data_IF_452230577314
#
_entry.id   IF_452230577314
#
_cell.length_a   1.000
_cell.length_b   1.000
_cell.length_c   1.000
_cell.angle_alpha   90.00
_cell.angle_beta   90.00
_cell.angle_gamma   90.00
#
_symmetry.space_group_name_H-M   'P 1'
#
loop_
_entity.id
_entity.type
_entity.pdbx_description
1 polymer ?
#
# COMPACT_ATOMS: atom_id res chain seq x y z
N UNK A 1 -13.55 -9.51 -16.14
CA UNK A 1 -13.81 -7.82 -16.03
C UNK A 1 -12.31 -7.32 -15.65
N UNK A 2 -12.24 -6.28 -16.65
CA UNK A 2 -10.81 -5.27 -16.18
C UNK A 2 -11.23 -4.74 -15.08
N UNK A 3 -10.13 -3.43 -14.78
CA UNK A 3 -10.29 -2.42 -14.17
C UNK A 3 -11.25 -1.08 -14.84
N UNK A 4 -12.31 -0.60 -14.43
CA UNK A 4 -13.07 0.37 -15.23
C UNK A 4 -12.01 1.46 -15.84
N UNK A 5 -12.19 1.71 -17.32
CA UNK A 5 -11.87 2.63 -17.71
C UNK A 5 -12.44 3.90 -18.22
N UNK A 6 -11.81 5.10 -18.56
CA UNK A 6 -12.77 6.47 -18.74
C UNK A 6 -13.61 6.16 -19.66
N UNK A 7 -14.93 6.51 -19.99
CA UNK A 7 -15.54 6.05 -20.93
C UNK A 7 -16.47 7.53 -20.85
N UNK A 8 -15.80 8.51 -22.44
CA UNK A 8 -16.45 9.98 -21.73
C UNK A 8 -16.62 9.91 -23.83
N UNK A 9 -17.45 10.48 -24.43
CA UNK A 9 -17.45 10.42 -25.27
C UNK A 9 -18.68 11.60 -26.02
N UNK A 10 -19.25 11.90 -27.36
CA UNK A 10 -20.10 13.02 -27.64
C UNK A 10 -21.49 13.01 -27.26
N UNK A 11 -21.93 11.09 -27.28
CA UNK A 11 -23.14 11.04 -26.68
C UNK A 11 -23.19 11.16 -25.04
N UNK A 12 -22.26 11.17 -24.28
CA UNK A 12 -22.23 11.62 -22.49
C UNK A 12 -20.78 11.47 -22.52
N UNK A 13 -20.40 12.87 -21.41
CA UNK A 13 -19.49 12.57 -20.43
C UNK A 13 -19.35 12.80 -19.17
N UNK A 14 -18.39 12.86 -18.60
CA UNK A 14 -18.06 13.26 -17.32
C UNK A 14 -16.86 13.95 -17.29
N UNK A 15 -17.11 15.41 -16.65
CA UNK A 15 -15.59 15.82 -16.60
C UNK A 15 -15.69 16.32 -14.86
N UNK A 16 -14.48 16.16 -14.18
CA UNK A 16 -14.39 16.60 -13.14
C UNK A 16 -13.66 18.10 -12.69
N UNK A 17 -14.45 18.87 -12.29
CA UNK A 17 -13.80 20.64 -11.43
C UNK A 17 -12.48 20.39 -10.64
N UNK A 18 -11.57 21.20 -11.36
CA UNK A 18 -10.49 21.00 -10.98
C UNK A 18 -9.41 20.08 -11.06
N UNK A 19 -8.00 20.28 -10.47
CA UNK A 19 -6.95 19.47 -10.67
C UNK A 19 -6.67 18.16 -9.81
N UNK A 20 -7.90 17.86 -8.87
CA UNK A 20 -7.63 17.06 -7.48
C UNK A 20 -7.62 15.74 -8.72
N UNK A 21 -6.38 14.71 -8.54
CA UNK A 21 -5.86 13.48 -8.80
C UNK A 21 -6.47 12.50 -8.08
N UNK A 22 -6.12 12.60 -6.66
CA UNK A 22 -6.62 11.60 -5.32
C UNK A 22 -7.80 12.45 -4.53
N UNK A 23 -8.62 11.03 -3.97
CA UNK A 23 -9.51 12.17 -2.96
C UNK A 23 -9.35 11.05 -1.72
N UNK A 24 -9.61 11.53 -0.46
CA UNK A 24 -9.92 11.29 0.50
C UNK A 24 -11.37 11.09 0.91
N UNK A 25 -11.43 9.43 1.67
CA UNK A 25 -12.93 9.54 1.99
C UNK A 25 -13.41 10.42 2.92
N UNK A 26 -14.30 10.72 2.67
CA UNK A 26 -15.25 12.16 3.53
C UNK A 26 -15.48 13.18 2.31
N UNK A 27 -13.94 13.20 1.24
CA UNK A 27 -13.99 14.26 0.31
C UNK A 27 -15.45 14.50 -0.34
N UNK A 28 -15.62 15.81 -1.04
CA UNK A 28 -16.63 15.89 -2.00
C UNK A 28 -16.32 16.06 -3.59
N UNK A 29 -16.81 14.97 -4.29
CA UNK A 29 -16.20 15.29 -5.45
C UNK A 29 -17.54 15.78 -6.54
N UNK A 30 -16.56 17.07 -7.57
CA UNK A 30 -17.45 18.12 -8.07
C UNK A 30 -17.64 18.44 -9.32
N UNK A 31 -18.39 18.14 -10.31
CA UNK A 31 -18.08 17.80 -11.40
C UNK A 31 -19.46 18.36 -12.31
N UNK A 32 -19.16 17.96 -13.67
CA UNK A 32 -20.45 18.17 -14.60
C UNK A 32 -20.31 16.62 -15.91
N UNK A 33 -21.80 16.28 -16.05
CA UNK A 33 -21.93 15.92 -17.02
C UNK A 33 -22.25 16.38 -17.80
N UNK A 34 -21.96 16.00 -19.50
CA UNK A 34 -21.80 16.67 -20.58
C UNK A 34 -22.65 15.60 -21.68
N UNK A 35 -23.49 16.07 -22.54
CA UNK A 35 -23.46 15.82 -24.03
C UNK A 35 -23.78 16.86 -25.11
N UNK A 36 -22.71 16.36 -25.91
CA UNK A 36 -23.20 17.67 -26.94
C UNK A 36 -23.66 17.11 -28.60
N UNK A 37 -23.50 15.75 -28.51
CA UNK A 37 -24.29 15.37 -29.83
C UNK A 37 -25.90 15.63 -29.92
N UNK A 38 -26.25 15.91 -30.75
CA UNK A 38 -27.74 16.05 -30.97
C UNK A 38 -28.95 15.43 -30.01
N UNK A 39 -29.47 15.63 -29.50
CA UNK A 39 -30.92 14.36 -29.21
C UNK A 39 -32.51 15.56 -28.56
N UNK A 40 -33.39 14.98 -29.10
CA UNK A 40 -34.61 14.96 -28.64
C UNK A 40 -35.30 14.30 -27.71
N UNK A 41 -35.61 14.32 -26.84
CA UNK A 41 -36.61 13.51 -26.12
C UNK A 41 -37.52 13.87 -25.23
N UNK A 42 -38.57 13.61 -25.27
CA UNK A 42 -39.52 13.85 -24.23
C UNK A 42 -39.96 14.07 -23.16
N UNK A 43 -39.81 12.47 -22.97
CA UNK A 43 -38.99 11.94 -21.45
C UNK A 43 -37.63 11.42 -21.50
N UNK A 44 -37.14 12.40 -20.60
CA UNK A 44 -36.06 12.12 -20.43
C UNK A 44 -35.39 11.73 -18.67
N UNK A 45 -34.36 11.11 -18.05
CA UNK A 45 -33.75 11.27 -16.93
C UNK A 45 -32.32 11.00 -16.94
N UNK A 46 -31.39 11.98 -16.02
CA UNK A 46 -30.01 11.52 -16.33
C UNK A 46 -29.85 11.56 -14.98
N UNK A 47 -29.18 10.52 -14.01
CA UNK A 47 -28.48 10.59 -13.24
C UNK A 47 -26.93 10.26 -13.29
N UNK A 48 -26.68 10.38 -12.13
CA UNK A 48 -25.07 10.36 -11.83
C UNK A 48 -24.74 9.53 -10.15
N UNK A 49 -23.88 8.31 -10.39
CA UNK A 49 -23.47 7.53 -8.62
C UNK A 49 -22.45 7.48 -8.70
N UNK A 50 -21.74 7.54 -7.52
CA UNK A 50 -20.17 6.89 -7.45
C UNK A 50 -20.95 5.47 -6.92
N UNK A 51 -19.35 4.63 -7.49
CA UNK A 51 -19.73 2.99 -7.25
C UNK A 51 -18.39 2.53 -6.71
N UNK A 52 -18.43 2.05 -5.11
CA UNK A 52 -17.08 1.26 -5.02
C UNK A 52 -16.90 0.26 -4.88
N UNK A 53 -15.90 -0.57 -5.31
CA UNK A 53 -16.35 -2.12 -5.27
C UNK A 53 -14.74 -2.71 -5.28
N UNK A 54 -14.44 -4.28 -4.36
CA UNK A 54 -13.26 -5.23 -4.40
C UNK A 54 -13.97 -5.78 -5.05
N UNK A 55 -13.17 -6.33 -6.64
CA UNK A 55 -13.65 -7.71 -7.22
C UNK A 55 -11.82 -8.73 -6.99
N UNK A 56 -12.67 -9.44 -6.62
CA UNK A 56 -10.73 -10.82 -6.93
C UNK A 56 -11.52 -11.97 -7.81
N UNK A 57 -10.37 -12.45 -8.42
CA UNK A 57 -10.23 -13.52 -9.54
C UNK A 57 -9.25 -14.31 -9.80
N UNK A 58 -9.19 -15.76 -9.55
CA UNK A 58 -8.62 -16.91 -9.74
C UNK A 58 -8.92 -17.81 -10.92
N UNK A 59 -7.73 -18.38 -11.71
CA UNK A 59 -8.03 -19.51 -12.72
C UNK A 59 -8.95 -20.53 -12.30
N UNK A 60 -10.07 -21.32 -12.32
CA UNK A 60 -10.37 -22.56 -12.30
C UNK A 60 -9.36 -23.30 -13.04
N UNK A 61 -8.71 -24.67 -12.75
CA UNK A 61 -7.99 -25.74 -13.53
C UNK A 61 -9.22 -26.40 -13.92
N UNK A 62 -10.02 -25.90 -14.70
CA UNK A 62 -10.69 -26.79 -16.26
C UNK A 62 -10.37 -26.25 -17.51
N UNK A 63 -10.53 -27.33 -18.38
CA UNK A 63 -10.14 -27.39 -19.43
C UNK A 63 -10.82 -25.74 -20.14
N UNK A 64 -12.11 -25.74 -19.83
CA UNK A 64 -12.94 -23.87 -20.54
C UNK A 64 -12.85 -22.50 -19.84
N UNK A 65 -11.48 -22.36 -18.77
CA UNK A 65 -11.22 -20.96 -18.75
C UNK A 65 -12.13 -20.82 -17.73
N UNK A 66 -13.03 -20.96 -16.86
CA UNK A 66 -13.71 -20.39 -16.20
C UNK A 66 -12.75 -20.06 -14.98
N UNK A 67 -13.09 -18.68 -14.11
CA UNK A 67 -12.45 -18.17 -13.01
C UNK A 67 -13.62 -17.98 -11.92
N UNK A 68 -13.24 -18.13 -11.06
CA UNK A 68 -13.56 -18.29 -9.39
C UNK A 68 -13.53 -16.28 -9.32
N UNK A 69 -15.05 -15.92 -9.18
CA UNK A 69 -15.17 -14.43 -8.25
C UNK A 69 -15.40 -14.28 -7.36
N UNK A 70 -14.77 -12.98 -6.47
CA UNK A 70 -15.00 -12.38 -5.35
C UNK A 70 -15.66 -11.13 -5.94
N UNK A 71 -16.69 -10.47 -5.49
CA UNK A 71 -16.99 -9.40 -5.57
C UNK A 71 -17.86 -8.43 -4.34
N UNK A 72 -17.49 -7.52 -3.30
CA UNK A 72 -18.12 -6.65 -2.71
C UNK A 72 -18.34 -5.61 -3.40
N UNK A 73 -19.43 -4.38 -3.20
CA UNK A 73 -20.00 -3.22 -3.61
C UNK A 73 -19.53 -2.70 -2.09
N UNK A 74 -18.45 -1.67 -1.77
CA UNK A 74 -18.48 -1.33 -0.97
C UNK A 74 -19.38 0.75 -0.71
N UNK A 75 -19.95 0.59 -1.64
CA UNK A 75 -20.63 1.88 -1.77
C UNK A 75 -22.16 1.49 -2.27
N UNK A 76 -23.40 1.31 -1.23
CA UNK A 76 -24.27 0.45 -2.11
C UNK A 76 -25.22 1.57 -2.57
N UNK A 77 -26.02 1.24 -3.80
CA UNK A 77 -26.70 1.56 -5.09
C UNK A 77 -27.50 2.80 -4.36
N UNK A 78 -28.06 3.52 -3.41
CA UNK A 78 -28.84 4.33 -3.29
C UNK A 78 -28.19 5.93 -3.04
N UNK A 79 -26.73 5.91 -3.64
CA UNK A 79 -26.01 7.02 -3.68
C UNK A 79 -26.52 8.01 -4.92
N UNK A 80 -27.14 7.34 -5.56
CA UNK A 80 -27.15 7.95 -6.78
C UNK A 80 -28.49 9.24 -6.55
N UNK A 81 -27.37 10.00 -7.50
CA UNK A 81 -28.10 11.54 -7.78
C UNK A 81 -28.88 11.53 -9.07
N UNK A 82 -30.17 12.32 -9.45
CA UNK A 82 -30.67 12.90 -10.19
C UNK A 82 -30.42 13.77 -10.66
N UNK A 83 -30.09 14.28 -11.49
CA UNK A 83 -29.75 14.97 -12.35
C UNK A 83 -30.62 16.33 -13.31
N UNK A 84 -31.46 15.74 -13.80
CA UNK A 84 -32.06 16.14 -14.78
C UNK A 84 -33.23 14.96 -15.05
N UNK A 85 -35.15 15.22 -14.82
CA UNK A 85 -36.10 14.62 -15.18
C UNK A 85 -37.19 15.35 -16.07
N UNK A 86 -37.88 14.89 -17.28
CA UNK A 86 -38.32 15.80 -17.97
C UNK A 86 -37.84 16.03 -19.64
N UNK A 87 -38.36 16.38 -20.10
CA UNK A 87 -37.96 16.76 -21.88
C UNK A 87 -36.74 16.93 -21.66
N UNK A 88 -35.58 16.92 -22.65
CA UNK A 88 -34.46 17.09 -23.12
C UNK A 88 -34.20 17.28 -24.77
N UNK A 89 -33.87 18.51 -25.06
CA UNK A 89 -33.28 18.97 -26.39
C UNK A 89 -31.97 19.54 -26.14
N UNK A 90 -30.95 18.79 -27.03
CA UNK A 90 -29.58 19.09 -26.95
C UNK A 90 -29.21 19.44 -28.69
N UNK A 91 -29.21 20.28 -28.53
CA UNK A 91 -28.78 21.28 -30.06
C UNK A 91 -27.23 20.52 -31.01
N UNK A 92 -26.95 20.14 -31.99
CA UNK A 92 -26.02 20.08 -32.34
C UNK A 92 -24.82 21.20 -32.43
N UNK A 93 -23.63 21.30 -32.06
CA UNK A 93 -22.62 21.74 -31.98
C UNK A 93 -22.76 22.48 -30.61
N UNK A 94 -23.61 22.27 -29.89
CA UNK A 94 -23.53 22.97 -28.30
C UNK A 94 -23.80 22.22 -26.88
N UNK A 95 -23.07 21.94 -26.28
CA UNK A 95 -22.49 21.35 -25.24
C UNK A 95 -23.81 21.34 -23.99
N UNK A 96 -24.33 20.62 -23.83
CA UNK A 96 -25.62 20.59 -22.86
C UNK A 96 -24.97 19.97 -21.40
N UNK A 97 -24.98 20.75 -20.13
CA UNK A 97 -24.22 20.11 -18.86
C UNK A 97 -24.98 20.26 -17.56
N UNK A 98 -24.54 19.26 -17.30
CA UNK A 98 -25.75 19.14 -15.45
C UNK A 98 -24.48 18.96 -14.60
N UNK A 99 -24.57 19.99 -13.18
CA UNK A 99 -23.21 19.93 -12.56
C UNK A 99 -23.59 18.89 -11.48
N UNK A 100 -22.90 18.01 -10.56
CA UNK A 100 -22.87 17.12 -9.76
C UNK A 100 -21.92 17.47 -8.49
N UNK A 101 -21.95 17.09 -7.51
CA UNK A 101 -21.72 17.08 -6.25
C UNK A 101 -21.69 16.08 -5.25
N UNK A 102 -20.85 14.71 -5.26
CA UNK A 102 -20.95 13.92 -4.50
C UNK A 102 -20.21 13.37 -3.33
N UNK A 103 -20.28 13.48 -2.45
CA UNK A 103 -19.55 13.07 -1.11
C UNK A 103 -19.31 11.34 -0.86
N UNK A 104 -17.97 11.17 -0.91
CA UNK A 104 -17.26 10.12 -0.91
C UNK A 104 -17.82 9.30 0.81
N UNK A 105 -18.37 8.76 1.00
CA UNK A 105 -18.38 8.16 2.04
C UNK A 105 -17.27 8.02 3.22
N UNK A 106 -17.13 7.77 4.16
CA UNK A 106 -16.13 7.44 5.10
C UNK A 106 -16.24 6.18 5.34
N UNK A 107 -17.09 5.39 5.32
CA UNK A 107 -16.83 3.97 5.79
C UNK A 107 -17.97 3.00 4.84
N UNK A 108 -17.20 1.56 4.97
CA UNK A 108 -17.92 1.11 3.85
C UNK A 108 -19.62 0.72 4.45
N UNK A 109 -20.70 0.66 3.42
CA UNK A 109 -21.90 0.15 4.47
C UNK A 109 -22.52 -0.88 3.32
N UNK A 110 -22.66 -1.94 4.94
CA UNK A 110 -22.45 -3.46 5.03
C UNK A 110 -23.85 -3.93 4.14
N UNK A 111 -25.31 -3.02 3.85
CA UNK A 111 -26.46 -3.88 3.61
C UNK A 111 -26.81 -4.40 2.14
N UNK A 112 -25.43 -4.61 1.32
CA UNK A 112 -25.35 -5.43 0.40
C UNK A 112 -24.48 -6.62 0.48
N UNK A 113 -24.28 -7.08 2.23
CA UNK A 113 -23.27 -8.14 2.60
C UNK A 113 -24.54 -8.80 3.74
N UNK A 114 -25.69 -8.65 4.16
CA UNK A 114 -26.44 -8.80 4.43
C UNK A 114 -27.04 -10.60 4.11
N UNK A 115 -26.68 -11.43 5.19
CA UNK A 115 -26.74 -12.67 5.01
C UNK A 115 -25.78 -13.61 3.81
N UNK A 116 -24.59 -12.97 3.71
CA UNK A 116 -23.32 -13.41 3.20
C UNK A 116 -22.74 -14.15 3.74
N UNK A 117 -22.15 -15.32 2.84
CA UNK A 117 -21.38 -16.48 3.84
C UNK A 117 -20.13 -15.41 4.56
N UNK A 118 -19.78 -16.25 5.76
CA UNK A 118 -18.91 -15.45 6.53
C UNK A 118 -17.52 -15.99 6.39
N UNK A 119 -17.54 -17.55 5.71
CA UNK A 119 -16.25 -18.25 5.00
C UNK A 119 -15.78 -17.85 3.80
N UNK A 120 -16.16 -17.20 3.75
CA UNK A 120 -15.99 -15.93 2.07
C UNK A 120 -15.46 -14.86 2.21
N UNK A 121 -15.66 -14.01 3.51
CA UNK A 121 -15.01 -12.79 4.03
C UNK A 121 -13.66 -12.73 4.85
N UNK A 122 -12.60 -11.98 4.41
CA UNK A 122 -11.83 -11.78 5.44
C UNK A 122 -12.00 -10.83 7.01
N UNK A 123 -13.12 -10.05 6.57
CA UNK A 123 -14.15 -9.49 7.22
C UNK A 123 -15.12 -9.32 7.81
N UNK A 124 -15.70 -9.17 8.92
CA UNK A 124 -17.16 -9.30 9.21
C UNK A 124 -17.94 -8.65 8.61
N UNK A 125 -19.18 -9.40 8.24
CA UNK A 125 -20.07 -8.64 7.12
C UNK A 125 -20.88 -7.95 7.93
N UNK A 126 -20.86 -8.14 9.26
CA UNK A 126 -22.24 -7.08 10.33
C UNK A 126 -22.02 -5.67 10.66
N UNK A 127 -20.25 -5.62 10.16
CA UNK A 127 -19.77 -4.78 10.90
C UNK A 127 -19.53 -3.29 9.89
N UNK A 128 -20.45 -1.68 10.21
CA UNK A 128 -20.72 -0.89 9.82
C UNK A 128 -19.82 0.24 9.84
N UNK A 129 -18.60 -0.02 10.29
CA UNK A 129 -17.36 1.12 10.48
C UNK A 129 -16.08 0.63 9.81
N UNK A 130 -16.54 0.09 8.64
CA UNK A 130 -15.03 -0.54 7.96
C UNK A 130 -14.73 0.61 7.59
N UNK A 131 -13.62 1.45 7.34
CA UNK A 131 -13.28 2.66 5.99
C UNK A 131 -13.03 2.17 5.32
N UNK A 132 -13.33 2.84 3.90
CA UNK A 132 -13.58 2.70 2.65
C UNK A 132 -11.61 2.80 2.22
N UNK A 133 -11.27 1.39 1.55
CA UNK A 133 -9.89 1.04 1.30
C UNK A 133 -9.41 2.09 0.27
N UNK A 134 -8.24 2.19 0.30
CA UNK A 134 -7.38 2.79 -1.06
C UNK A 134 -7.82 2.25 -2.22
N UNK A 135 -7.72 2.74 -3.44
CA UNK A 135 -7.63 2.20 -4.83
C UNK A 135 -6.15 1.39 -4.95
N UNK A 136 -6.69 -0.15 -5.46
CA UNK A 136 -5.71 -1.45 -5.51
C UNK A 136 -5.73 -1.77 -6.96
N UNK A 137 -4.78 -1.90 -7.24
CA UNK A 137 -4.62 -3.27 -7.98
C UNK A 137 -3.62 -3.90 -8.50
N UNK A 138 -4.30 -5.46 -8.22
CA UNK A 138 -2.86 -6.21 -9.04
C UNK A 138 -3.97 -7.05 -10.19
N UNK A 139 -2.67 -6.86 -11.03
CA UNK A 139 -2.45 -7.70 -12.23
C UNK A 139 -1.61 -8.69 -12.32
N UNK A 140 -2.23 -9.64 -12.93
CA UNK A 140 -1.37 -11.23 -13.00
C UNK A 140 -1.84 -12.32 -14.41
N UNK A 141 -0.96 -12.87 -14.38
CA UNK A 141 -1.72 -14.45 -15.42
C UNK A 141 -2.76 -14.95 -14.66
N UNK A 142 -2.17 -15.50 -13.17
CA UNK A 142 -2.43 -16.35 -12.30
C UNK A 142 -3.39 -15.70 -11.36
N UNK A 143 -3.70 -14.57 -11.17
CA UNK A 143 -5.01 -13.85 -9.87
C UNK A 143 -4.97 -12.59 -10.67
N UNK A 144 -6.15 -11.95 -10.48
CA UNK A 144 -6.42 -10.13 -10.60
C UNK A 144 -7.23 -9.95 -9.03
N UNK A 145 -7.00 -8.60 -8.49
CA UNK A 145 -7.55 -8.37 -7.77
C UNK A 145 -7.77 -6.83 -7.62
N UNK A 146 -8.69 -6.12 -7.70
CA UNK A 146 -9.01 -4.68 -7.71
C UNK A 146 -9.80 -4.19 -6.24
N UNK A 147 -9.47 -3.03 -5.69
CA UNK A 147 -10.26 -1.92 -5.00
C UNK A 147 -10.57 -1.23 -6.27
N UNK A 148 -11.72 -0.34 -6.50
CA UNK A 148 -11.61 0.23 -7.43
C UNK A 148 -13.31 1.27 -7.20
N UNK A 149 -12.87 2.41 -7.77
CA UNK A 149 -13.86 3.47 -7.77
C UNK A 149 -14.23 4.38 -8.88
N UNK A 150 -15.30 4.44 -9.19
CA UNK A 150 -16.07 5.60 -10.30
C UNK A 150 -17.08 5.87 -10.34
N UNK A 151 -16.86 7.09 -11.23
CA UNK A 151 -18.43 7.88 -11.14
C UNK A 151 -19.32 7.46 -12.42
N UNK A 152 -20.21 7.01 -11.91
CA UNK A 152 -21.21 6.36 -13.75
C UNK A 152 -22.54 7.24 -13.42
N UNK A 153 -22.38 7.81 -15.00
CA UNK A 153 -23.58 8.74 -15.53
C UNK A 153 -24.27 7.87 -16.23
N UNK A 154 -25.61 7.78 -16.21
CA UNK A 154 -27.06 7.18 -16.78
C UNK A 154 -27.86 8.25 -17.56
N UNK A 155 -28.32 8.67 -18.57
CA UNK A 155 -28.94 8.98 -19.44
C UNK A 155 -29.60 8.08 -20.05
N UNK A 156 -30.94 8.20 -19.49
CA UNK A 156 -32.38 7.22 -20.28
C UNK A 156 -33.17 8.09 -21.06
N UNK A 157 -33.94 7.93 -21.96
CA UNK A 157 -35.10 8.35 -22.82
C UNK A 157 -35.99 7.28 -23.35
N UNK A 158 -37.29 7.46 -23.19
CA UNK A 158 -38.24 7.11 -23.83
C UNK A 158 -38.78 7.50 -25.76
N UNK A 159 -38.89 7.00 -26.17
CA UNK A 159 -39.18 7.01 -27.86
C UNK A 159 -40.40 5.92 -27.61
N UNK A 160 -41.05 6.35 -28.85
CA UNK A 160 -42.09 5.38 -29.42
C UNK A 160 -41.32 4.07 -29.59
N UNK A 161 -39.96 4.20 -30.15
CA UNK A 161 -39.54 2.90 -30.43
C UNK A 161 -38.83 1.88 -29.09
N UNK A 162 -38.72 3.18 -27.87
CA UNK A 162 -38.57 1.96 -26.95
C UNK A 162 -37.61 3.08 -25.95
N UNK A 163 -36.64 1.57 -25.09
CA UNK A 163 -35.98 2.81 -24.42
C UNK A 163 -34.38 3.12 -24.61
N UNK A 164 -34.19 4.39 -25.12
CA UNK A 164 -32.49 4.26 -25.24
C UNK A 164 -31.86 4.90 -24.24
N UNK A 165 -30.50 4.39 -23.87
CA UNK A 165 -29.46 3.86 -22.85
C UNK A 165 -27.99 4.83 -23.17
N UNK A 166 -27.65 5.42 -22.62
CA UNK A 166 -25.97 6.33 -22.94
C UNK A 166 -25.21 6.13 -21.19
N UNK A 167 -24.11 5.76 -21.09
CA UNK A 167 -23.50 5.81 -19.96
C UNK A 167 -22.04 6.19 -20.17
N UNK A 168 -22.01 6.56 -19.04
CA UNK A 168 -20.30 7.54 -19.30
C UNK A 168 -19.93 6.76 -17.82
N UNK A 169 -18.69 6.75 -17.51
CA UNK A 169 -17.98 6.12 -16.52
C UNK A 169 -16.57 6.98 -16.59
N UNK A 170 -15.91 7.26 -15.08
CA UNK A 170 -15.18 8.26 -14.60
C UNK A 170 -14.41 7.56 -13.92
N UNK A 171 -13.22 6.27 -13.50
CA UNK A 171 -12.65 6.36 -12.47
C UNK A 171 -11.64 7.36 -11.57
N UNK A 172 -12.05 6.88 -10.37
CA UNK A 172 -11.57 7.83 -9.38
C UNK A 172 -10.47 6.83 -8.17
N UNK A 173 -9.84 7.86 -8.42
CA UNK A 173 -8.47 7.15 -7.04
C UNK A 173 -8.73 7.69 -5.77
N UNK A 174 -9.06 6.79 -4.73
CA UNK A 174 -9.27 7.31 -3.57
C UNK A 174 -7.99 6.88 -2.11
N UNK A 175 -7.32 7.87 -1.66
CA UNK A 175 -6.37 6.99 -0.70
C UNK A 175 -6.53 7.44 0.51
N UNK A 176 -6.60 5.79 1.13
CA UNK A 176 -6.92 6.83 2.87
C UNK A 176 -5.86 6.75 3.55
N UNK A 177 -5.74 8.48 3.48
CA UNK A 177 -4.96 9.23 5.02
C UNK A 177 -4.97 8.70 6.30
N UNK A 178 -3.83 8.75 6.67
CA UNK A 178 -3.48 8.08 8.63
C UNK A 178 -2.87 9.36 9.23
N UNK A 179 -3.43 9.36 10.38
CA UNK A 179 -2.43 10.44 10.87
C UNK A 179 -1.14 9.86 11.30
N UNK A 180 -0.61 11.16 11.10
CA UNK A 180 0.96 10.74 11.51
C UNK A 180 1.77 10.17 12.35
N UNK A 181 2.23 9.12 12.44
CA UNK A 181 2.53 8.11 13.46
C UNK A 181 4.25 7.93 13.45
N UNK A 182 4.80 8.58 12.63
CA UNK A 182 6.54 8.37 12.89
C UNK A 182 6.72 6.84 12.62
N UNK A 183 8.08 6.27 12.14
CA UNK A 183 8.38 4.95 12.31
C UNK A 183 8.22 4.38 13.77
N UNK A 184 8.03 3.39 13.72
CA UNK A 184 8.07 2.27 15.09
C UNK A 184 8.99 0.81 14.65
N UNK A 185 9.90 1.08 15.73
CA UNK A 185 10.96 0.06 15.76
C UNK A 185 10.56 -1.33 16.22
N UNK A 186 10.83 -2.64 15.98
CA UNK A 186 11.31 -3.76 16.05
C UNK A 186 12.61 -3.73 16.58
N UNK A 187 12.73 -4.06 18.02
CA UNK A 187 14.27 -4.18 18.66
C UNK A 187 14.67 -6.40 18.84
N UNK A 188 15.62 -6.41 18.55
CA UNK A 188 16.43 -7.30 18.58
C UNK A 188 17.55 -7.87 19.40
N UNK A 189 18.12 -8.57 19.87
CA UNK A 189 19.45 -8.72 20.71
C UNK A 189 19.90 -9.66 20.57
N UNK A 190 21.05 -9.88 19.73
CA UNK A 190 21.70 -11.25 19.63
C UNK A 190 23.07 -10.98 20.66
N UNK A 191 23.47 -12.52 20.89
CA UNK A 191 25.10 -12.58 21.75
C UNK A 191 25.72 -13.18 21.30
N UNK A 192 26.95 -12.59 21.62
CA UNK A 192 28.09 -12.80 20.57
C UNK A 192 29.47 -13.24 20.94
N UNK A 193 30.02 -14.56 21.02
CA UNK A 193 31.20 -14.62 22.14
C UNK A 193 32.40 -14.67 20.61
N UNK A 194 33.36 -14.41 20.80
CA UNK A 194 34.31 -14.26 19.75
C UNK A 194 35.83 -14.33 20.14
N UNK A 195 36.69 -15.21 19.65
CA UNK A 195 37.95 -15.80 20.25
C UNK A 195 39.21 -15.52 18.93
N UNK A 196 39.82 -14.36 18.99
CA UNK A 196 40.70 -13.98 17.97
C UNK A 196 42.16 -13.15 18.39
N UNK A 197 42.98 -13.80 18.25
CA UNK A 197 44.17 -13.17 18.35
C UNK A 197 44.48 -11.23 17.99
N UNK A 198 43.62 -11.56 16.97
CA UNK A 198 43.95 -9.69 16.02
C UNK A 198 42.99 -8.77 17.08
N UNK A 199 42.03 -9.35 18.02
CA UNK A 199 41.69 -8.57 19.45
C UNK A 199 42.55 -7.91 19.83
N UNK A 200 43.55 -8.20 19.99
CA UNK A 200 44.71 -7.20 20.67
C UNK A 200 45.20 -5.93 19.48
N UNK A 201 45.22 -6.28 18.15
CA UNK A 201 45.31 -5.48 17.32
C UNK A 201 44.92 -4.37 16.51
N UNK A 202 43.48 -3.97 17.41
CA UNK A 202 42.26 -3.73 17.00
C UNK A 202 43.26 -2.00 17.63
N UNK A 203 42.99 -0.74 17.52
CA UNK A 203 43.21 0.52 17.49
C UNK A 203 44.75 0.68 17.66
N UNK A 204 45.76 0.01 17.21
CA UNK A 204 46.52 0.23 16.74
C UNK A 204 47.28 0.68 15.17
N UNK A 205 48.15 1.20 14.60
CA UNK A 205 48.48 1.10 13.33
C UNK A 205 48.97 -0.37 13.17
N UNK A 206 48.27 -0.88 12.03
CA UNK A 206 48.33 -2.01 11.70
C UNK A 206 49.02 -2.99 11.77
N UNK A 207 49.31 -3.97 13.02
CA UNK A 207 50.89 -4.86 13.10
C UNK A 207 50.16 -6.23 12.22
N UNK A 208 51.50 -6.86 10.90
CA UNK A 208 51.27 -7.96 10.39
C UNK A 208 50.99 -9.08 11.41
N UNK A 209 50.53 -9.91 10.62
CA UNK A 209 49.41 -11.07 10.77
C UNK A 209 50.58 -11.82 12.15
N UNK A 210 51.58 -12.02 11.57
CA UNK A 210 53.02 -12.69 12.30
C UNK A 210 53.17 -11.78 13.73
N UNK A 211 52.88 -10.33 13.53
CA UNK A 211 53.49 -9.95 14.78
C UNK A 211 52.22 -9.92 16.18
N UNK A 212 51.06 -10.44 15.87
CA UNK A 212 49.79 -10.24 16.55
C UNK A 212 50.17 -11.81 16.89
N UNK A 213 50.37 -12.78 16.30
CA UNK A 213 50.61 -13.96 16.84
C UNK A 213 51.55 -14.36 17.80
N UNK A 214 52.67 -13.66 17.60
CA UNK A 214 53.75 -13.49 18.36
C UNK A 214 53.51 -12.71 19.99
N UNK A 215 52.80 -11.69 19.74
CA UNK A 215 52.03 -11.28 20.82
C UNK A 215 51.03 -12.12 21.30
N UNK A 216 50.20 -12.50 20.93
CA UNK A 216 49.25 -14.18 21.46
C UNK A 216 50.35 -15.10 22.22
N UNK A 217 51.04 -15.32 21.26
CA UNK A 217 51.95 -16.68 22.02
C UNK A 217 53.13 -16.28 23.22
N UNK A 218 52.69 -14.90 23.51
CA UNK A 218 53.24 -14.38 24.91
C UNK A 218 52.75 -14.34 25.98
N UNK A 219 51.20 -14.48 25.69
CA UNK A 219 49.87 -14.46 27.07
C UNK A 219 49.51 -16.16 26.34
N UNK A 220 49.27 -16.10 28.09
CA UNK A 220 48.43 -17.53 28.48
C UNK A 220 47.30 -17.95 27.59
N UNK A 221 46.47 -16.87 26.79
CA UNK A 221 45.09 -17.39 26.14
C UNK A 221 44.99 -16.68 25.29
N UNK A 222 44.32 -16.76 23.89
CA UNK A 222 43.92 -15.94 22.88
C UNK A 222 42.91 -14.93 23.79
N UNK A 223 42.79 -13.64 23.46
CA UNK A 223 41.40 -12.83 23.83
C UNK A 223 40.49 -12.99 23.35
N UNK A 224 39.39 -12.80 24.13
CA UNK A 224 37.65 -12.93 24.05
C UNK A 224 37.27 -12.28 24.28
N UNK A 225 36.26 -11.47 22.88
CA UNK A 225 35.08 -10.29 22.88
C UNK A 225 33.90 -11.39 23.30
N UNK A 226 33.17 -10.26 24.18
CA UNK A 226 31.68 -10.47 24.66
C UNK A 226 30.84 -9.63 23.73
N UNK A 227 29.96 -9.24 23.59
CA UNK A 227 28.86 -8.69 23.15
C UNK A 227 27.71 -8.83 22.57
N UNK A 228 26.82 -8.09 22.95
CA UNK A 228 25.17 -7.81 23.08
C UNK A 228 25.33 -6.83 21.60
N UNK A 229 24.86 -7.89 20.26
CA UNK A 229 24.70 -6.85 19.27
C UNK A 229 22.72 -6.19 19.21
N UNK A 230 22.96 -5.20 19.34
CA UNK A 230 20.94 -4.52 19.06
C UNK A 230 21.05 -4.06 17.75
N UNK A 231 20.13 -4.98 17.56
CA UNK A 231 19.54 -4.26 15.95
C UNK A 231 17.72 -3.93 16.10
N UNK A 232 17.47 -2.55 15.60
CA UNK A 232 16.76 -1.77 15.83
C UNK A 232 16.26 -1.64 14.79
N UNK A 233 14.84 -2.19 13.84
CA UNK A 233 14.20 -2.50 12.25
C UNK A 233 12.85 -1.29 12.18
N UNK A 234 12.53 -1.39 11.22
CA UNK A 234 11.50 -0.53 11.15
C UNK A 234 10.18 -1.54 11.32
N UNK A 235 9.38 -1.72 12.24
CA UNK A 235 7.98 -2.09 12.08
C UNK A 235 6.69 -1.39 11.61
N UNK A 236 6.98 -0.29 11.36
CA UNK A 236 5.81 0.66 11.11
C UNK A 236 6.43 1.76 9.96
N UNK A 237 6.25 1.97 8.92
CA UNK A 237 6.35 3.05 7.56
C UNK A 237 5.59 3.86 7.21
N UNK A 238 5.47 4.73 7.21
CA UNK A 238 4.58 5.56 6.69
C UNK A 238 4.86 6.37 5.58
N UNK A 239 4.22 6.19 4.62
CA UNK A 239 4.08 6.57 2.90
C UNK A 239 4.60 8.51 3.17
N UNK A 240 5.25 8.62 2.45
CA UNK A 240 5.84 10.07 2.19
C UNK A 240 5.94 10.71 3.55
N UNK A 241 6.41 9.80 4.75
CA UNK A 241 7.13 10.63 5.58
C UNK A 241 8.42 11.78 5.26
N UNK A 242 8.94 12.94 5.09
CA UNK A 242 9.68 13.85 4.71
C UNK A 242 11.10 12.58 5.58
N UNK A 243 11.02 12.04 6.63
CA UNK A 243 11.69 11.52 7.48
C UNK A 243 12.61 9.92 7.20
N UNK A 244 14.12 9.90 7.06
CA UNK A 244 14.55 8.66 6.27
C UNK A 244 14.28 7.62 7.69
N UNK A 245 14.15 6.34 6.96
CA UNK A 245 13.83 5.34 7.86
C UNK A 245 14.88 4.81 8.75
N UNK A 246 14.44 4.35 9.75
CA UNK A 246 15.72 4.70 11.07
C UNK A 246 15.74 2.87 10.56
N UNK A 247 17.12 2.26 10.52
CA UNK A 247 17.62 1.41 10.93
C UNK A 247 19.33 1.32 12.21
N UNK A 248 19.03 1.17 13.65
CA UNK A 248 19.89 1.40 14.09
C UNK A 248 20.74 0.25 14.82
N UNK A 249 21.76 0.18 14.62
CA UNK A 249 22.49 -0.47 15.47
C UNK A 249 23.52 -0.31 16.87
N UNK A 250 23.95 -1.17 17.70
CA UNK A 250 24.38 -0.82 18.58
C UNK A 250 25.39 -2.15 19.06
N UNK A 251 26.15 -1.85 19.01
CA UNK A 251 26.90 -3.29 20.27
C UNK A 251 27.44 -2.61 21.73
N UNK A 252 26.80 -3.68 22.57
CA UNK A 252 27.03 -3.58 24.16
C UNK A 252 28.38 -4.23 24.40
N UNK A 253 29.23 -4.25 24.50
CA UNK A 253 30.53 -5.00 25.23
C UNK A 253 30.06 -5.74 26.64
N UNK A 254 29.91 -6.44 26.88
CA UNK A 254 29.89 -7.68 28.12
C UNK A 254 31.41 -7.66 28.79
N UNK A 255 31.11 -6.57 29.90
CA UNK A 255 32.90 -6.14 30.33
C UNK A 255 33.24 -7.22 31.15
N UNK A 256 32.58 -8.13 32.11
CA UNK A 256 32.88 -9.33 32.77
C UNK A 256 33.42 -10.78 32.14
N UNK A 257 32.65 -10.77 31.19
CA UNK A 257 32.86 -11.98 30.29
C UNK A 257 34.42 -11.38 29.53
N UNK A 258 34.39 -10.42 28.73
CA UNK A 258 35.37 -9.81 28.09
C UNK A 258 36.70 -9.94 28.78
N UNK A 259 38.32 -10.58 27.86
CA UNK A 259 39.17 -10.62 28.20
C UNK A 259 39.75 -9.17 28.67
N UNK A 260 40.58 -9.56 29.99
CA UNK A 260 40.98 -7.89 30.61
C UNK A 260 41.58 -6.96 29.88
N UNK A 261 42.94 -7.73 28.96
CA UNK A 261 43.55 -7.15 27.90
C UNK A 261 43.34 -6.40 26.83
N UNK A 262 41.56 -6.51 26.43
CA UNK A 262 41.06 -5.56 25.70
C UNK A 262 39.85 -5.17 26.10
N UNK A 263 39.72 -4.95 27.37
CA UNK A 263 38.13 -4.52 28.08
C UNK A 263 38.24 -2.79 27.27
N UNK A 264 39.66 -2.25 27.39
CA UNK A 264 39.62 -0.73 27.51
C UNK A 264 39.81 -0.22 26.00
N UNK A 265 40.20 -0.73 24.88
CA UNK A 265 40.20 -0.99 23.52
C UNK A 265 38.92 -0.12 22.38
N UNK A 266 39.82 0.29 22.01
CA UNK A 266 38.33 1.19 21.32
C UNK A 266 37.93 0.26 20.01
N UNK A 267 37.33 -0.77 20.72
CA UNK A 267 36.30 -2.08 19.90
C UNK A 267 35.31 -1.22 18.82
N UNK A 268 35.92 -1.68 17.47
CA UNK A 268 34.53 -1.54 16.39
C UNK A 268 34.21 -2.50 15.71
N UNK A 269 32.81 -3.18 15.13
CA UNK A 269 32.55 -4.11 14.20
C UNK A 269 32.07 -3.34 13.17
N UNK A 270 32.99 -3.69 12.28
CA UNK A 270 32.26 -3.06 10.57
C UNK A 270 31.37 -3.78 10.16
N UNK A 271 30.30 -2.63 10.01
CA UNK A 271 28.99 -3.54 9.05
C UNK A 271 29.78 -3.88 7.55
N UNK A 272 29.47 -4.85 6.86
CA UNK A 272 30.70 -5.00 5.34
C UNK A 272 29.44 -5.03 4.50
N UNK A 273 28.40 -5.90 4.70
CA UNK A 273 27.15 -5.47 3.88
C UNK A 273 26.14 -5.55 3.86
N UNK A 274 24.77 -5.10 3.89
CA UNK A 274 23.37 -5.12 3.87
C UNK A 274 22.53 -5.31 3.49
N UNK A 275 21.60 -6.16 3.36
CA UNK A 275 20.05 -6.42 2.21
C UNK A 275 19.12 -6.29 2.81
N UNK A 276 18.19 -5.18 2.41
CA UNK A 276 16.90 -5.73 3.34
C UNK A 276 15.97 -5.20 2.09
N UNK A 277 14.83 -6.11 1.60
CA UNK A 277 13.97 -6.51 1.56
C UNK A 277 12.43 -6.05 1.61
N UNK A 278 11.24 -5.46 0.93
CA UNK A 278 10.59 -5.63 1.24
C UNK A 278 9.33 -6.43 0.74
N UNK A 279 8.65 -7.30 1.25
CA UNK A 279 8.06 -8.62 0.65
C UNK A 279 6.20 -8.50 0.85
N UNK A 280 6.09 -8.32 0.08
CA UNK A 280 4.27 -7.48 0.11
C UNK A 280 3.68 -9.14 -0.63
N UNK A 281 2.80 -9.67 0.50
CA UNK A 281 1.80 -10.49 -0.13
C UNK A 281 0.52 -10.20 0.34
N UNK A 282 -0.19 -10.31 -0.97
CA UNK A 282 -1.59 -9.81 -1.20
C UNK A 282 -2.24 -11.24 -1.34
N UNK A 283 -2.97 -11.80 -0.47
CA UNK A 283 -4.03 -13.12 -0.33
C UNK A 283 -5.57 -12.19 -1.11
N UNK A 284 -5.71 -13.16 -1.57
CA UNK A 284 -7.09 -13.30 -2.49
C UNK A 284 -8.10 -14.27 -2.16
N UNK A 285 -9.28 -13.92 -1.78
CA UNK A 285 -10.12 -14.70 -1.59
C UNK A 285 -11.53 -14.40 -2.42
N UNK A 286 -11.80 -15.67 -3.06
CA UNK A 286 -13.15 -15.93 -4.41
C UNK A 286 -14.35 -16.66 -3.56
N UNK A 287 -15.24 -16.71 -4.30
CA UNK A 287 -16.63 -17.26 -3.68
C UNK A 287 -15.89 -18.69 -3.46
N UNK A 288 -16.70 -19.79 -2.84
CA UNK A 288 -16.69 -21.27 -2.37
C UNK A 288 -15.28 -21.32 -1.39
N UNK A 289 -14.83 -19.80 -0.88
CA UNK A 289 -13.71 -19.82 0.15
C UNK A 289 -12.36 -20.64 -1.06
N UNK A 290 -12.49 -19.93 -2.18
CA UNK A 290 -10.91 -20.23 -2.57
C UNK A 290 -9.98 -18.91 -2.57
N UNK A 291 -8.64 -19.46 -2.21
CA UNK A 291 -7.70 -18.85 -1.92
C UNK A 291 -6.87 -18.86 -2.79
N UNK A 292 -6.22 -17.53 -3.24
CA UNK A 292 -4.85 -17.31 -3.78
C UNK A 292 -3.32 -16.46 -3.19
N UNK A 293 -2.85 -16.69 -3.33
CA UNK A 293 -1.51 -15.82 -2.51
C UNK A 293 -0.62 -15.30 -3.70
N UNK A 294 -0.46 -14.26 -4.18
CA UNK A 294 0.80 -13.45 -4.99
C UNK A 294 1.84 -12.65 -3.90
N UNK A 295 3.04 -12.94 -4.16
CA UNK A 295 3.97 -12.56 -3.55
C UNK A 295 4.67 -11.66 -4.39
N UNK A 296 5.32 -10.17 -3.97
CA UNK A 296 5.84 -9.13 -4.50
C UNK A 296 7.11 -9.02 -3.67
N UNK A 297 8.21 -8.92 -3.93
CA UNK A 297 9.53 -8.62 -3.37
C UNK A 297 10.36 -6.95 -3.92
N UNK A 298 10.43 -5.97 -3.37
CA UNK A 298 11.33 -4.99 -3.74
C UNK A 298 12.50 -4.85 -2.73
N UNK A 299 13.25 -4.72 -3.45
CA UNK A 299 14.79 -4.68 -2.70
C UNK A 299 15.22 -3.32 -2.73
N UNK A 300 15.21 -3.06 -0.84
CA UNK A 300 15.83 -1.35 -0.81
C UNK A 300 17.06 -0.87 -1.22
N UNK A 301 17.74 -1.72 -1.96
CA UNK A 301 19.18 -1.59 -2.30
C UNK A 301 20.19 -0.79 -1.90
N UNK A 302 20.37 -0.97 -0.41
CA UNK A 302 20.91 0.05 0.39
C UNK A 302 22.39 -0.39 0.37
N UNK A 303 22.81 -1.36 0.12
CA UNK A 303 24.26 -1.38 -0.67
C UNK A 303 24.45 -0.65 -1.86
N UNK A 304 23.96 -0.09 -2.75
CA UNK A 304 24.47 0.39 -4.05
C UNK A 304 24.06 1.89 -3.53
N UNK A 305 23.58 2.27 -2.84
CA UNK A 305 23.29 3.75 -2.01
C UNK A 305 24.28 4.18 -1.07
N UNK A 306 24.85 2.99 -0.18
CA UNK A 306 26.08 3.97 0.29
C UNK A 306 27.21 3.88 -0.89
N UNK A 307 27.72 5.59 -0.48
CA UNK A 307 28.47 5.46 -1.32
C UNK A 307 29.52 5.21 -1.26
N UNK A 308 30.43 4.17 -2.11
CA UNK A 308 31.35 3.10 -1.72
C UNK A 308 31.85 3.92 -2.92
N UNK A 309 32.20 4.94 -2.60
CA UNK A 309 33.88 5.54 -2.75
C UNK A 309 34.38 5.69 -0.74
N UNK A 310 34.88 4.75 -0.27
CA UNK A 310 35.82 5.32 1.29
C UNK A 310 35.21 5.35 2.58
N UNK A 311 33.68 5.20 3.03
CA UNK A 311 33.00 5.08 4.14
C UNK A 311 32.65 3.98 4.65
N UNK A 312 33.90 3.32 5.59
CA UNK A 312 33.31 1.91 6.16
C UNK A 312 32.49 2.46 7.36
N UNK A 313 31.32 1.74 7.57
CA UNK A 313 30.22 1.81 8.58
C UNK A 313 30.90 0.95 9.65
N UNK A 314 30.88 1.92 10.89
CA UNK A 314 32.15 0.97 11.93
C UNK A 314 30.93 1.19 13.14
N UNK A 315 30.65 0.55 13.95
CA UNK A 315 29.58 0.55 15.60
C UNK A 315 30.93 0.52 16.63
N UNK A 316 30.41 1.08 17.25
CA UNK A 316 31.18 1.20 18.28
C UNK A 316 31.01 -0.13 19.51
N UNK A 317 32.14 -0.38 19.96
CA UNK A 317 31.79 -1.75 21.20
C UNK A 317 32.27 -1.17 22.30
N UNK A 318 31.10 -0.47 23.00
CA UNK A 318 31.68 -0.36 24.32
C UNK A 318 30.83 -0.77 25.27
N UNK A 319 30.86 -0.57 26.61
CA UNK A 319 30.18 -0.75 28.04
C UNK A 319 28.78 -0.34 27.50
N UNK A 320 28.96 0.52 27.68
CA UNK A 320 27.18 1.90 27.07
C UNK A 320 26.21 1.67 25.62
N UNK A 321 27.60 1.55 24.98
CA UNK A 321 27.13 1.51 23.25
C UNK A 321 26.51 2.77 22.90
N UNK A 322 26.56 2.69 21.68
CA UNK A 322 25.73 4.06 20.71
C UNK A 322 25.16 3.48 19.37
N UNK A 323 24.25 4.14 19.24
CA UNK A 323 23.65 3.74 18.14
C UNK A 323 23.96 4.34 17.04
N UNK A 324 24.05 3.75 16.22
CA UNK A 324 24.32 4.46 14.55
C UNK A 324 23.36 3.86 13.96
N UNK A 325 22.79 4.67 12.81
CA UNK A 325 21.18 5.04 12.31
C UNK A 325 21.77 4.43 10.56
N UNK A 326 22.23 3.56 10.19
CA UNK A 326 22.40 3.39 8.53
C UNK A 326 21.11 4.15 7.71
N UNK A 327 20.08 4.42 8.40
CA UNK A 327 18.93 4.27 7.33
C UNK A 327 18.90 6.08 7.26
N UNK A 328 19.24 6.99 8.24
CA UNK A 328 19.58 7.88 8.71
C UNK A 328 21.08 8.41 7.44
N UNK A 329 22.05 7.62 7.73
CA UNK A 329 23.50 7.76 6.93
C UNK A 329 22.82 7.61 5.64
N UNK A 330 22.34 6.79 4.76
CA UNK A 330 21.93 6.91 3.65
C UNK A 330 20.81 7.30 3.44
N UNK A 331 20.42 8.14 3.78
CA UNK A 331 18.68 8.90 3.41
C UNK A 331 17.78 7.80 2.94
N UNK A 332 17.59 6.95 3.66
CA UNK A 332 16.66 5.66 3.15
C UNK A 332 15.04 6.30 3.39
N UNK A 333 14.79 6.27 2.31
CA UNK A 333 13.52 6.77 1.58
C UNK A 333 12.54 5.88 0.98
N UNK A 334 11.15 5.40 1.73
CA UNK A 334 10.72 4.46 0.74
C UNK A 334 9.99 5.07 -1.26
N UNK A 335 9.72 5.83 -0.74
CA UNK A 335 9.49 6.49 -2.01
C UNK A 335 10.20 6.89 -3.16
N UNK A 336 11.66 6.67 -2.52
CA UNK A 336 12.62 6.46 -3.93
C UNK A 336 12.59 4.79 -4.40
N UNK A 337 11.65 4.24 -3.94
CA UNK A 337 11.79 2.70 -4.45
C UNK A 337 10.56 2.67 -5.12
N UNK A 338 10.37 1.86 -5.60
CA UNK A 338 9.08 1.71 -6.69
C UNK A 338 9.22 -0.35 -6.54
N UNK A 339 8.12 -0.64 -6.35
CA UNK A 339 8.14 -1.95 -6.52
C UNK A 339 8.22 -2.12 -8.15
N UNK A 340 8.82 -3.57 -8.54
CA UNK A 340 9.01 -3.57 -9.78
C UNK A 340 7.62 -4.38 -10.26
N UNK A 341 6.58 -3.98 -10.42
CA UNK A 341 5.34 -4.51 -11.32
C UNK A 341 5.00 -4.39 -12.03
N UNK A 342 5.63 -5.92 -12.99
CA UNK A 342 5.77 -6.29 -14.48
C UNK A 342 5.01 -5.79 -15.45
N UNK A 343 3.78 -5.73 -15.26
CA UNK A 343 3.10 -5.18 -15.88
C UNK A 343 2.29 -3.57 -16.34
N UNK A 344 3.04 -2.96 -15.05
CA UNK A 344 2.77 -1.27 -15.19
C UNK A 344 4.57 -0.79 -15.76
N UNK A 345 4.60 0.11 -16.98
CA UNK A 345 5.95 0.49 -17.56
C UNK A 345 6.14 1.72 -16.76
N UNK A 346 5.08 2.26 -15.89
CA UNK A 346 5.40 2.81 -14.33
C UNK A 346 5.97 2.43 -13.13
N UNK A 347 6.89 3.15 -12.39
CA UNK A 347 7.23 2.56 -10.84
C UNK A 347 6.02 2.86 -10.24
N UNK A 348 5.72 1.74 -9.45
CA UNK A 348 4.41 1.30 -8.88
C UNK A 348 4.72 1.65 -7.40
N UNK A 349 4.25 2.41 -6.64
CA UNK A 349 4.58 3.15 -5.45
C UNK A 349 3.82 1.86 -4.39
N UNK A 350 4.53 1.94 -3.18
CA UNK A 350 4.17 1.07 -2.16
C UNK A 350 2.90 1.05 -1.87
N UNK A 351 2.31 0.06 -2.06
CA UNK A 351 0.69 0.30 -1.79
C UNK A 351 1.02 0.26 0.30
N UNK A 352 -0.09 0.34 0.75
CA UNK A 352 -0.28 0.72 2.55
C UNK A 352 -0.99 -0.71 2.86
N UNK A 353 -0.64 -1.55 4.01
CA UNK A 353 -0.91 -2.34 4.58
C UNK A 353 -2.85 -2.29 4.43
N UNK A 354 -3.53 -3.22 3.90
CA UNK A 354 -4.87 -2.81 4.28
C UNK A 354 -5.84 -4.61 4.29
N UNK A 355 -6.77 -4.51 4.82
CA UNK A 355 -7.58 -5.71 4.77
C UNK A 355 -8.76 -5.25 3.67
N UNK A 356 -9.49 -5.93 3.29
CA UNK A 356 -11.32 -5.60 2.36
C UNK A 356 -11.62 -6.88 2.85
N UNK A 357 -12.92 -6.97 2.24
CA UNK A 357 -13.61 -8.25 2.28
C UNK A 357 -13.15 -9.79 1.65
N UNK A 358 -12.06 -9.57 0.75
CA UNK A 358 -12.00 -10.64 -0.80
C UNK A 358 -10.60 -9.74 -0.54
N UNK A 359 -9.99 -9.37 -0.23
CA UNK A 359 -8.63 -8.68 -0.50
C UNK A 359 -7.69 -8.65 0.83
N UNK A 360 -6.45 -8.83 1.36
CA UNK A 360 -5.64 -8.63 2.32
C UNK A 360 -4.15 -8.53 1.79
N UNK A 361 -4.01 -7.40 2.03
CA UNK A 361 -1.94 -6.92 1.37
C UNK A 361 -1.26 -6.97 2.55
N UNK A 362 -0.61 -7.37 3.22
CA UNK A 362 0.03 -7.58 4.11
C UNK A 362 1.85 -7.29 3.99
N UNK A 363 2.61 -7.03 5.03
CA UNK A 363 4.25 -6.70 4.50
C UNK A 363 4.89 -6.69 5.11
N UNK A 364 6.06 -8.12 4.78
CA UNK A 364 7.19 -8.50 5.66
C UNK A 364 8.27 -7.71 4.97
N UNK A 365 9.53 -7.25 6.22
CA UNK A 365 10.51 -6.67 6.09
C UNK A 365 11.66 -7.74 6.55
N UNK A 366 12.47 -8.61 5.40
CA UNK A 366 13.23 -9.51 4.99
C UNK A 366 15.05 -8.48 5.57
N UNK A 367 15.50 -8.73 6.20
CA UNK A 367 16.57 -8.22 6.05
C UNK A 367 18.13 -9.29 6.68
N UNK A 368 19.28 -9.05 6.02
CA UNK A 368 20.29 -9.46 6.23
C UNK A 368 21.62 -8.91 6.22
N UNK A 369 21.96 -8.74 7.29
CA UNK A 369 23.62 -7.91 7.55
C UNK A 369 24.99 -8.45 7.65
N UNK A 370 26.01 -8.41 7.13
CA UNK A 370 27.45 -8.92 7.43
C UNK A 370 28.10 -8.12 8.12
N UNK A 371 28.63 -8.75 9.41
CA UNK A 371 29.55 -8.18 9.86
C UNK A 371 30.85 -8.77 9.91
N UNK A 372 31.68 -7.73 10.60
CA UNK A 372 33.49 -7.99 10.78
C UNK A 372 33.71 -7.21 12.04
N UNK A 373 34.41 -7.83 12.51
CA UNK A 373 35.15 -7.83 13.54
C UNK A 373 36.48 -9.11 13.87
N UNK A 374 37.47 -7.93 14.16
CA UNK A 374 39.37 -8.81 14.21
C UNK A 374 39.69 -9.76 13.10
N UNK A 375 39.08 -9.18 11.93
CA UNK A 375 39.57 -10.62 10.64
C UNK A 375 38.05 -11.23 10.45
N UNK A 376 37.17 -11.31 11.39
CA UNK A 376 36.34 -12.24 11.12
C UNK A 376 35.06 -11.66 11.41
N UNK A 377 34.18 -12.78 9.81
CA UNK A 377 32.99 -12.04 9.91
C UNK A 377 32.20 -12.96 10.47
N UNK A 378 30.42 -12.23 10.52
CA UNK A 378 29.56 -13.37 10.80
C UNK A 378 28.35 -12.52 9.91
N UNK A 379 27.42 -13.36 10.16
CA UNK A 379 26.05 -13.05 9.65
C UNK A 379 25.10 -13.06 10.21
N UNK A 380 23.86 -12.08 9.94
CA UNK A 380 22.76 -12.04 10.69
C UNK A 380 21.60 -11.95 9.43
N UNK A 381 20.61 -12.36 10.03
CA UNK A 381 19.26 -12.38 8.66
C UNK A 381 18.24 -12.83 9.48
N UNK A 382 17.11 -12.04 9.58
CA UNK A 382 15.87 -12.53 10.26
C UNK A 382 14.77 -11.83 9.46
N UNK A 383 13.64 -11.59 9.63
CA UNK A 383 12.27 -11.44 8.91
C UNK A 383 11.02 -10.87 10.10
N UNK A 384 10.62 -9.90 10.09
CA UNK A 384 10.31 -8.98 11.00
C UNK A 384 8.57 -8.48 10.34
N UNK A 385 7.44 -8.48 11.07
CA UNK A 385 5.94 -8.12 10.38
C UNK A 385 6.76 -6.66 10.04
N UNK A 386 6.21 -6.10 8.82
CA UNK A 386 6.20 -4.43 8.48
C UNK A 386 4.49 -4.25 8.42
N UNK A 387 4.39 -2.98 8.91
CA UNK A 387 3.10 -2.20 8.35
C UNK A 387 3.68 -0.88 8.13
N UNK A 388 2.84 -0.86 6.44
CA UNK A 388 3.09 0.34 5.69
C UNK A 388 1.41 0.86 5.77
N UNK A 389 1.85 2.20 6.35
CA UNK A 389 0.29 3.05 6.60
C UNK A 389 0.50 3.96 4.99
N UNK A 390 -0.91 4.47 4.63
CA UNK A 390 -0.83 5.67 3.66
C UNK A 390 0.00 6.71 4.30
N UNK A 391 0.04 7.59 3.31
CA UNK A 391 -0.18 9.08 3.48
C UNK A 391 -0.76 10.03 4.48
N UNK A 392 0.07 10.79 5.27
CA UNK A 392 -0.28 11.90 6.56
C UNK A 392 -0.89 12.80 5.59
N UNK A 393 -2.08 13.33 6.53
CA UNK A 393 -2.89 13.90 6.00
C UNK A 393 -2.27 15.72 6.23
N UNK A 394 -1.24 15.80 7.01
CA UNK A 394 -0.82 17.21 7.08
C UNK A 394 0.48 17.65 5.99
N UNK A 395 -0.29 17.29 5.22
CA UNK A 395 0.65 17.68 3.70
C UNK A 395 0.22 18.46 2.48
N UNK A 396 -1.40 18.70 2.95
CA UNK A 396 -1.77 19.82 1.73
C UNK A 396 -2.15 20.92 2.37
N UNK A 397 -1.86 22.46 2.16
CA UNK A 397 -2.41 23.27 3.04
C UNK A 397 -3.76 23.34 3.19
N UNK A 398 -4.34 23.89 4.35
CA UNK A 398 -5.44 24.17 4.44
C UNK A 398 -6.12 25.49 3.71
N UNK A 399 -6.83 25.48 2.92
CA UNK A 399 -7.18 26.55 2.17
C UNK A 399 -8.87 25.98 2.74
N UNK A 400 -9.14 26.39 3.93
CA UNK A 400 -10.80 26.96 4.46
C UNK A 400 -11.68 27.02 3.14
N UNK A 401 -12.85 26.43 3.30
CA UNK A 401 -13.92 27.25 2.49
C UNK A 401 -15.44 26.12 2.80
N UNK A 402 -15.88 27.13 4.14
CA UNK A 402 -17.18 26.37 5.13
C UNK A 402 -18.31 26.86 3.85
N UNK A 403 -19.18 26.09 3.58
CA UNK A 403 -20.17 26.29 3.74
C UNK A 403 -21.50 24.83 4.03
N UNK A 404 -21.99 26.08 4.78
CA UNK A 404 -23.10 25.37 5.21
C UNK A 404 -24.46 24.93 4.98
N UNK A 405 -24.69 23.84 5.88
CA UNK A 405 -25.78 22.74 5.37
C UNK A 405 -27.17 23.35 4.91
N UNK A 406 -28.52 22.52 4.77
CA UNK A 406 -29.49 22.92 4.59
C UNK A 406 -30.45 21.64 4.39
N UNK A 407 -30.61 20.56 5.15
CA UNK A 407 -31.09 19.49 4.86
C UNK A 407 -32.78 20.12 4.65
N UNK A 408 -33.62 20.04 3.96
CA UNK A 408 -34.92 19.43 3.75
C UNK A 408 -35.25 18.20 3.12
N UNK A 409 -36.06 17.48 3.53
CA UNK A 409 -37.44 16.54 2.78
C UNK A 409 -37.11 15.82 2.02
N UNK A 410 -37.20 14.52 1.36
CA UNK A 410 -38.38 14.29 0.99
C UNK A 410 -38.68 12.78 0.84
N UNK A 411 -39.21 12.11 1.69
CA UNK A 411 -40.13 10.26 1.75
C UNK A 411 -40.58 9.94 1.07
N UNK A 412 -40.86 9.11 0.32
CA UNK A 412 -41.95 8.36 -0.18
C UNK A 412 -41.77 8.45 -1.62
N UNK A 413 -41.88 7.46 -2.36
CA UNK A 413 -42.56 5.99 -2.41
C UNK A 413 -42.38 5.12 -3.37
N UNK A 414 -41.21 4.31 -3.69
CA UNK A 414 -41.56 3.35 -5.14
C UNK A 414 -41.82 3.16 -6.42
N UNK A 415 -41.32 2.74 -7.70
CA UNK A 415 -40.94 1.62 -7.94
C UNK A 415 -40.27 0.63 -8.93
N UNK A 416 -40.10 -0.35 -9.19
CA UNK A 416 -39.37 -1.23 -10.11
C UNK A 416 -37.69 -0.88 -10.21
N UNK A 417 -37.67 -1.54 -8.95
CA UNK A 417 -35.66 -2.02 -9.19
C UNK A 417 -36.01 -3.34 -10.15
N UNK A 418 -35.30 -3.22 -11.64
CA UNK A 418 -34.69 -4.28 -12.62
C UNK A 418 -33.85 -3.10 -13.74
N UNK A 419 -32.57 -4.23 -13.91
CA UNK A 419 -31.79 -3.15 -15.41
C UNK A 419 -30.57 -2.77 -14.66
N UNK A 420 -30.13 -3.35 -13.85
CA UNK A 420 -28.79 -3.22 -13.95
C UNK A 420 -27.68 -4.75 -13.61
N UNK A 421 -28.55 -5.85 -13.51
CA UNK A 421 -28.38 -7.47 -13.52
C UNK A 421 -29.21 -8.06 -14.73
N UNK A 422 -28.44 -8.01 -15.60
CA UNK A 422 -28.36 -8.91 -17.09
C UNK A 422 -26.93 -9.20 -17.63
N UNK A 423 -25.87 -10.06 -17.00
CA UNK A 423 -25.27 -10.78 -17.40
C UNK A 423 -25.02 -12.34 -16.59
N UNK A 424 -26.32 -13.27 -16.62
CA UNK A 424 -26.84 -14.32 -16.09
C UNK A 424 -25.74 -15.03 -17.80
N UNK A 425 -25.09 -16.28 -17.26
CA UNK A 425 -24.33 -17.11 -18.52
C UNK A 425 -25.72 -18.00 -18.73
N UNK A 426 -25.54 -18.25 -20.29
CA UNK A 426 -26.82 -18.92 -20.40
C UNK A 426 -27.21 -20.12 -19.87
N UNK A 427 -28.24 -20.54 -19.17
CA UNK A 427 -28.35 -22.01 -18.88
C UNK A 427 -28.31 -22.98 -19.94
N UNK A 428 -27.32 -24.01 -20.16
CA UNK A 428 -27.47 -25.38 -21.00
C UNK A 428 -28.18 -25.80 -20.59
N UNK A 429 -29.37 -26.37 -21.49
CA UNK A 429 -29.87 -27.87 -20.62
C UNK A 429 -29.28 -28.99 -21.35
#
# INVERSE_FOLDING_TARGET
MPPIRAVSNTDLGIRLLGDQTEYAPGDTIVGYVSRSKHLVAQISSLSIQLVGRTVSKTPINCENGSRYHGRFNLIPRPAKQKLHQGPLHVTDGYETSWRFAIKIPEYVDPEDFKGGNPGESYLSLDVTNNPLPSTFTLGGERSEAFVEYFIGACLRTMNEDGVNKWIAKFPVTVTNHRPFLGSRLHRQIYFYSMTSPHLLGMGETKPSLSQTVKQAMGISSVPRLEFNLQVEMPSAIQLNDPSPIPIRLRAIMNRDLTSKNIRNKPLKIKLSWISIQIIATTEILCQGAHTAEEESEANLDITSRIPIQEQEIYIPCTEHGSFIDVGELVDLRLDRYCNPCREHQEPTLFTPTFVTYNIRLSHRLSWTMVFEVAGQAFKLADTIMLTILGPSDQGMDESSVSWSQSEADIRHSWDSEEDFVTWRTPKID
#
